data_IF_365752545002
#
_entry.id   IF_365752545002
#
_cell.length_a   1.000
_cell.length_b   1.000
_cell.length_c   1.000
_cell.angle_alpha   90.00
_cell.angle_beta   90.00
_cell.angle_gamma   90.00
#
_symmetry.space_group_name_H-M   'P 1'
#
loop_
_entity.id
_entity.type
_entity.pdbx_description
1 polymer ?
#
# COMPACT_ATOMS: atom_id res chain seq x y z
N UNK A 1 14.17 16.71 22.55
CA UNK A 1 14.16 16.89 20.82
C UNK A 1 12.73 16.62 20.43
N UNK A 2 12.97 17.83 19.65
CA UNK A 2 11.32 18.23 19.14
C UNK A 2 11.38 17.21 17.87
N UNK A 3 10.09 16.31 17.93
CA UNK A 3 9.85 15.54 16.83
C UNK A 3 9.14 16.26 15.66
N UNK A 4 10.20 16.90 14.97
CA UNK A 4 10.23 17.20 13.23
C UNK A 4 8.74 16.48 12.87
N UNK A 5 7.57 17.08 12.80
CA UNK A 5 6.22 16.95 12.12
C UNK A 5 7.00 16.07 11.01
N UNK A 6 7.56 16.82 10.05
CA UNK A 6 7.45 16.41 8.88
C UNK A 6 8.83 15.56 8.66
N UNK A 7 9.77 15.09 9.25
CA UNK A 7 10.26 13.86 9.28
C UNK A 7 9.52 12.29 9.23
N UNK A 8 7.91 13.10 10.53
CA UNK A 8 7.29 11.35 11.25
C UNK A 8 6.46 11.35 10.16
N UNK A 9 5.86 12.47 9.42
CA UNK A 9 4.40 12.50 8.78
C UNK A 9 5.05 12.18 7.47
N UNK A 10 4.11 10.58 6.93
CA UNK A 10 4.26 10.00 5.90
C UNK A 10 5.62 8.89 5.75
N UNK A 11 6.15 8.68 6.94
CA UNK A 11 7.47 7.77 6.83
C UNK A 11 6.90 6.74 7.23
N UNK A 12 6.10 6.16 7.65
CA UNK A 12 5.45 5.02 8.18
C UNK A 12 3.92 4.91 7.48
N UNK A 13 3.74 5.29 6.44
CA UNK A 13 2.57 5.03 5.80
C UNK A 13 2.77 3.67 4.92
N UNK A 14 1.99 2.92 4.34
CA UNK A 14 1.39 1.95 3.31
C UNK A 14 1.92 2.72 1.81
N UNK A 15 2.79 3.22 1.17
CA UNK A 15 2.35 4.85 0.15
C UNK A 15 3.08 3.02 -1.23
N UNK A 16 2.48 3.67 -2.38
CA UNK A 16 2.82 3.18 -3.56
C UNK A 16 4.12 2.01 -3.64
N UNK A 17 5.21 3.19 -3.08
CA UNK A 17 6.40 2.95 -3.17
C UNK A 17 6.75 1.33 -2.48
N UNK A 18 6.59 1.99 -0.88
CA UNK A 18 6.32 0.52 -0.16
C UNK A 18 5.43 -1.08 -0.84
N UNK A 19 4.33 -0.49 -1.47
CA UNK A 19 3.57 -1.69 -1.77
C UNK A 19 4.40 -2.50 -2.69
N UNK A 20 4.94 -1.29 -3.90
CA UNK A 20 5.63 -2.14 -4.98
C UNK A 20 6.85 -2.61 -4.62
N UNK A 21 7.63 -2.60 -3.21
CA UNK A 21 8.64 -3.13 -2.88
C UNK A 21 8.19 -4.49 -1.99
N UNK A 22 6.91 -4.63 -1.04
CA UNK A 22 6.86 -5.37 -0.47
C UNK A 22 6.30 -6.71 -1.11
N UNK A 23 4.66 -5.91 -1.49
CA UNK A 23 4.06 -6.60 -2.05
C UNK A 23 4.49 -7.52 -3.77
N UNK A 24 4.18 -8.42 -4.05
CA UNK A 24 4.02 -9.40 -5.22
C UNK A 24 3.67 -8.59 -6.71
N UNK A 25 4.23 -8.12 -7.57
CA UNK A 25 3.95 -7.43 -8.86
C UNK A 25 1.98 -7.96 -9.11
N UNK A 26 2.10 -9.02 -9.35
CA UNK A 26 0.15 -9.70 -9.37
C UNK A 26 -0.76 -9.16 -8.08
N UNK A 27 -0.07 -8.85 -6.27
CA UNK A 27 -1.01 -8.22 -5.49
C UNK A 27 -1.33 -7.46 -5.82
N UNK A 28 0.13 -6.35 -5.72
CA UNK A 28 -0.24 -5.20 -6.27
C UNK A 28 -0.89 -4.47 -6.96
N UNK A 29 -0.98 -5.11 -8.42
CA UNK A 29 -1.66 -4.86 -9.36
C UNK A 29 -3.34 -5.25 -9.18
N UNK A 30 -3.79 -6.47 -8.47
CA UNK A 30 -4.83 -6.57 -8.18
C UNK A 30 -6.00 -6.01 -7.13
N UNK A 31 -4.71 -4.96 -6.04
CA UNK A 31 -4.92 -4.26 -5.07
C UNK A 31 -5.26 -3.03 -6.27
N UNK A 32 -4.32 -2.62 -6.87
CA UNK A 32 -4.66 -1.31 -7.62
C UNK A 32 -6.05 -0.83 -8.40
N UNK A 33 -6.57 -2.35 -8.94
CA UNK A 33 -7.78 -2.48 -10.04
C UNK A 33 -8.50 -2.52 -9.18
N UNK A 34 -8.74 -3.26 -8.14
CA UNK A 34 -10.21 -2.88 -6.80
C UNK A 34 -9.95 -1.60 -6.27
N UNK A 35 -8.64 -0.60 -6.08
CA UNK A 35 -9.16 0.89 -5.81
C UNK A 35 -9.79 1.67 -7.12
N UNK A 36 -9.06 1.39 -7.87
CA UNK A 36 -9.61 2.15 -9.29
C UNK A 36 -10.84 1.35 -10.05
N UNK A 37 -11.03 0.28 -10.06
CA UNK A 37 -12.15 -0.15 -10.50
C UNK A 37 -13.49 -0.50 -9.27
N UNK A 38 -13.60 -0.37 -8.01
CA UNK A 38 -14.06 -0.34 -7.35
C UNK A 38 -14.94 -1.62 -7.38
N UNK A 39 -13.83 -2.73 -7.82
CA UNK A 39 -14.18 -4.30 -7.26
C UNK A 39 -14.26 -4.52 -6.50
N UNK A 40 -14.30 -5.49 -5.86
CA UNK A 40 -14.74 -6.32 -4.51
C UNK A 40 -12.71 -6.62 -4.31
N UNK A 41 -12.35 -6.85 -3.17
CA UNK A 41 -11.23 -7.17 -2.72
C UNK A 41 -10.72 -8.79 -2.74
N UNK A 42 -9.65 -8.76 -3.64
CA UNK A 42 -9.49 -10.41 -3.73
C UNK A 42 -8.90 -10.92 -2.87
N UNK A 43 -9.70 -12.08 -1.92
CA UNK A 43 -9.24 -12.66 -0.52
C UNK A 43 -7.84 -13.16 -0.34
N UNK A 44 -7.14 -13.72 -1.90
CA UNK A 44 -5.81 -14.37 -1.86
C UNK A 44 -4.80 -12.64 -1.57
N UNK A 45 -5.19 -11.87 -1.92
CA UNK A 45 -4.61 -10.27 -2.08
C UNK A 45 -4.87 -9.63 -0.24
N UNK A 46 -6.16 -9.80 0.58
CA UNK A 46 -5.86 -9.48 1.52
C UNK A 46 -5.39 -10.40 2.42
N UNK A 47 -4.70 -11.48 2.49
CA UNK A 47 -4.09 -12.68 3.15
C UNK A 47 -2.33 -12.71 2.98
N UNK A 48 -1.90 -12.11 2.01
CA UNK A 48 -0.47 -11.70 1.65
C UNK A 48 0.20 -10.22 2.74
#
# INVERSE_FOLDING_TARGET
MAANVMEIYGSKVFNEHVMKERLPSATYKSLKDTLHKGAPLDIEVANV
#
